data_IF_938803475141
#
_entry.id   IF_938803475141
#
_cell.length_a   1.000
_cell.length_b   1.000
_cell.length_c   1.000
_cell.angle_alpha   90.00
_cell.angle_beta   90.00
_cell.angle_gamma   90.00
#
_symmetry.space_group_name_H-M   'P 1'
#
loop_
_entity.id
_entity.type
_entity.pdbx_description
1 polymer ?
#
# COMPACT_ATOMS: atom_id res chain seq x y z
N UNK A 1 -35.98 -3.73 -0.68
CA UNK A 1 -34.90 -3.28 -1.47
C UNK A 1 -33.79 -3.82 -1.23
N UNK A 2 -33.49 -4.83 -2.40
CA UNK A 2 -31.88 -5.66 -2.15
C UNK A 2 -30.82 -4.59 -2.88
N UNK A 3 -30.95 -3.94 -3.44
CA UNK A 3 -30.05 -2.37 -3.69
C UNK A 3 -29.79 -1.27 -3.16
N UNK A 4 -29.06 -0.43 -2.71
CA UNK A 4 -28.65 0.57 -2.15
C UNK A 4 -28.20 1.37 -3.03
N UNK A 5 -29.25 2.09 -3.55
CA UNK A 5 -29.44 2.84 -5.51
C UNK A 5 -29.35 2.23 -6.17
N UNK A 6 -27.94 2.39 -7.10
CA UNK A 6 -28.08 1.39 -7.73
C UNK A 6 -26.52 0.01 -7.72
N UNK A 7 -26.63 0.01 -6.16
CA UNK A 7 -25.07 -0.60 -5.39
C UNK A 7 -26.05 -1.65 -5.19
N UNK A 8 -25.26 -3.45 -5.42
CA UNK A 8 -25.11 -4.81 -4.68
C UNK A 8 -23.98 -4.94 -3.51
N UNK A 9 -23.40 -3.48 -3.48
CA UNK A 9 -22.59 -3.42 -2.44
C UNK A 9 -22.93 -3.00 -0.91
N UNK A 10 -22.18 -3.01 0.02
CA UNK A 10 -23.00 -2.60 1.13
C UNK A 10 -22.39 -2.74 2.34
N UNK A 11 -21.63 -2.61 3.55
CA UNK A 11 -21.21 -2.88 4.52
C UNK A 11 -19.65 -2.31 4.40
N UNK A 12 -19.15 -1.37 4.11
CA UNK A 12 -17.44 -1.06 3.68
C UNK A 12 -16.71 -1.48 4.77
N UNK A 13 -15.90 -2.17 4.82
CA UNK A 13 -14.46 -2.71 5.41
C UNK A 13 -13.50 -1.46 5.50
N UNK A 14 -14.00 -0.48 6.45
CA UNK A 14 -12.42 0.93 6.40
C UNK A 14 -11.37 0.39 7.34
N UNK A 15 -11.21 -0.79 7.86
CA UNK A 15 -10.00 -0.73 8.43
C UNK A 15 -9.09 -1.96 7.47
N UNK A 16 -8.01 -1.49 6.98
CA UNK A 16 -7.27 -2.45 5.83
C UNK A 16 -6.61 -3.34 6.63
N UNK A 17 -5.86 -4.46 6.15
CA UNK A 17 -5.07 -5.21 7.44
C UNK A 17 -3.88 -5.91 6.18
N UNK A 18 -2.79 -6.23 7.06
CA UNK A 18 -1.68 -6.60 6.95
C UNK A 18 -1.80 -8.01 6.60
N UNK A 19 -0.93 -8.62 5.52
CA UNK A 19 0.04 -9.59 5.92
C UNK A 19 1.47 -9.77 5.92
N UNK A 20 1.48 -11.00 6.80
CA UNK A 20 3.19 -11.66 7.24
C UNK A 20 3.51 -13.09 6.76
N UNK A 21 3.74 -13.38 5.64
CA UNK A 21 3.84 -14.70 4.75
C UNK A 21 4.63 -15.52 5.83
N UNK A 22 5.81 -14.97 6.98
CA UNK A 22 6.27 -15.36 7.51
C UNK A 22 5.82 -15.75 8.96
N UNK A 23 4.81 -15.31 9.15
CA UNK A 23 4.13 -15.71 10.37
C UNK A 23 3.62 -16.87 10.39
N UNK A 24 3.04 -18.11 11.64
CA UNK A 24 2.29 -19.50 11.67
C UNK A 24 1.38 -18.77 10.83
N UNK A 25 0.72 -20.27 10.43
CA UNK A 25 -0.40 -20.13 10.01
C UNK A 25 -1.72 -20.22 10.80
N UNK A 26 -3.24 -19.33 10.58
CA UNK A 26 -3.38 -18.32 11.63
C UNK A 26 -3.43 -17.13 11.73
N UNK A 27 -2.44 -16.84 11.51
CA UNK A 27 -1.66 -15.63 12.50
C UNK A 27 -0.74 -14.78 11.14
N UNK A 28 -1.10 -15.00 10.19
CA UNK A 28 -0.72 -14.42 8.92
C UNK A 28 -1.25 -12.67 8.93
N UNK A 29 -2.39 -12.49 9.30
CA UNK A 29 -3.67 -11.69 9.05
C UNK A 29 -3.79 -11.01 10.11
N UNK A 30 -3.14 -9.51 9.78
CA UNK A 30 -3.12 -8.35 11.35
C UNK A 30 -3.93 -7.06 10.74
N UNK A 31 -4.73 -6.75 11.82
CA UNK A 31 -5.20 -4.98 12.27
C UNK A 31 -4.13 -4.35 12.91
N UNK A 32 -3.82 -4.56 13.92
CA UNK A 32 -2.82 -4.26 14.74
C UNK A 32 -2.19 -3.09 14.56
N UNK A 33 -2.70 -1.44 15.20
CA UNK A 33 -1.81 -0.51 14.78
C UNK A 33 -1.69 0.27 13.35
N UNK A 34 -3.16 -0.51 12.98
CA UNK A 34 -3.82 0.66 11.51
C UNK A 34 -4.66 0.87 12.33
N UNK A 35 -4.78 2.35 11.22
CA UNK A 35 -5.78 3.58 11.60
C UNK A 35 -7.26 2.65 10.68
N UNK A 36 -8.37 3.95 10.72
CA UNK A 36 -9.56 3.24 9.60
C UNK A 36 -9.78 4.27 8.58
N UNK A 37 -9.58 4.36 7.45
CA UNK A 37 -10.00 4.93 6.84
C UNK A 37 -11.71 5.69 6.88
N UNK A 38 -12.41 6.88 6.71
CA UNK A 38 -13.14 7.62 6.47
C UNK A 38 -14.11 7.01 5.56
N UNK A 39 -13.39 6.90 4.45
CA UNK A 39 -13.93 7.37 2.74
C UNK A 39 -13.94 5.68 2.36
N UNK A 40 -15.63 5.13 2.31
CA UNK A 40 -15.73 3.93 1.64
C UNK A 40 -14.56 3.36 -0.01
N UNK A 41 -14.51 2.66 0.17
CA UNK A 41 -13.64 1.85 -0.86
C UNK A 41 -14.00 0.91 -1.30
N UNK A 42 -15.09 0.82 -2.52
CA UNK A 42 -15.77 -0.57 -2.69
C UNK A 42 -15.50 -0.55 -4.82
N UNK A 43 -16.76 -1.00 -5.38
CA UNK A 43 -15.76 -1.08 -6.79
C UNK A 43 -15.67 -0.13 -7.35
N UNK A 44 -14.25 0.06 -8.32
CA UNK A 44 -13.99 1.13 -8.44
C UNK A 44 -13.00 1.82 -7.75
N UNK A 45 -13.32 1.47 -6.96
CA UNK A 45 -11.40 1.86 -5.92
C UNK A 45 -10.42 1.14 -6.26
N UNK A 46 -9.21 1.66 -5.89
CA UNK A 46 -7.72 1.42 -6.81
C UNK A 46 -7.11 1.52 -5.84
N UNK A 47 -6.06 1.18 -5.54
CA UNK A 47 -4.23 0.92 -4.90
C UNK A 47 -3.20 1.15 -5.46
N UNK A 48 -1.94 1.80 -4.83
CA UNK A 48 -0.71 1.21 -5.65
C UNK A 48 0.20 1.48 -4.79
N UNK A 49 1.58 1.15 -4.74
CA UNK A 49 3.14 1.59 -3.93
C UNK A 49 3.43 2.92 -4.30
N UNK A 50 3.76 3.85 -3.88
CA UNK A 50 4.54 4.92 -4.06
C UNK A 50 6.28 4.79 -4.15
N UNK A 51 7.03 5.62 -4.83
CA UNK A 51 8.56 5.73 -4.37
C UNK A 51 9.21 5.73 -2.96
N UNK A 52 7.88 6.18 -2.40
CA UNK A 52 8.93 6.30 -1.01
C UNK A 52 8.07 5.63 -0.02
N UNK A 53 7.44 4.62 -0.46
CA UNK A 53 7.06 3.26 0.61
C UNK A 53 5.54 3.26 0.83
N UNK A 54 4.87 4.82 0.71
CA UNK A 54 2.88 4.57 1.36
C UNK A 54 2.41 4.44 -0.11
N UNK A 55 1.27 4.33 0.47
CA UNK A 55 0.45 3.37 -0.33
C UNK A 55 -0.88 4.72 -0.95
N UNK A 56 -1.15 4.83 -2.23
CA UNK A 56 -1.96 5.46 -2.79
C UNK A 56 -3.36 5.01 -2.78
N UNK A 57 -4.11 5.57 -1.99
CA UNK A 57 -5.23 4.72 -2.30
C UNK A 57 -6.72 6.07 -2.81
N UNK A 58 -7.31 5.41 -3.76
CA UNK A 58 -8.40 6.30 -4.50
C UNK A 58 -9.70 5.67 -5.04
N UNK A 59 -10.52 6.93 -6.07
CA UNK A 59 -11.81 6.05 -5.89
C UNK A 59 -12.58 5.38 -5.27
N UNK A 60 -13.82 5.19 -5.90
CA UNK A 60 -15.13 4.41 -5.33
C UNK A 60 -15.88 4.49 -6.08
N UNK A 61 -17.02 3.57 -6.89
CA UNK A 61 -17.89 3.91 -7.17
C UNK A 61 -19.13 2.86 -7.66
N UNK A 62 -19.56 2.56 -6.70
CA UNK A 62 -20.57 0.93 -6.77
C UNK A 62 -21.96 1.34 -7.44
N UNK A 63 -21.52 2.54 -8.33
CA UNK A 63 -22.99 2.43 -9.13
C UNK A 63 -22.79 2.24 -10.66
N UNK A 64 -23.91 2.15 -11.46
CA UNK A 64 -23.71 2.15 -12.84
C UNK A 64 -23.51 3.45 -13.49
N UNK A 65 -23.51 4.77 -12.99
CA UNK A 65 -22.90 5.78 -14.13
C UNK A 65 -22.87 6.67 -12.53
N UNK A 66 -22.10 8.06 -12.85
CA UNK A 66 -21.73 9.44 -11.83
C UNK A 66 -23.11 9.64 -10.90
N UNK A 67 -23.31 9.28 -9.68
CA UNK A 67 -23.95 9.42 -8.99
C UNK A 67 -23.08 10.37 -7.50
N UNK A 68 -23.92 11.43 -7.52
CA UNK A 68 -23.79 12.42 -6.26
C UNK A 68 -25.10 13.32 -5.32
N UNK A 69 -24.71 13.62 -4.24
CA UNK A 69 -25.77 14.33 -3.61
C UNK A 69 -25.82 13.61 -2.27
N UNK A 70 -26.36 14.59 -1.78
CA UNK A 70 -26.69 14.27 -0.06
C UNK A 70 -27.52 12.96 0.75
N UNK A 71 -28.41 12.27 -0.71
CA UNK A 71 -29.01 11.55 -0.53
C UNK A 71 -29.11 9.93 -1.14
N UNK A 72 -27.44 10.48 -1.22
CA UNK A 72 -26.76 8.92 -1.94
C UNK A 72 -25.78 8.53 -0.83
N UNK A 73 -25.88 6.86 -0.45
CA UNK A 73 -25.27 6.83 0.56
C UNK A 73 -23.83 6.44 -0.15
N UNK A 74 -23.50 6.29 -0.93
CA UNK A 74 -22.53 5.27 -1.41
C UNK A 74 -22.01 6.67 -3.14
N UNK A 75 -22.08 7.76 -3.27
CA UNK A 75 -21.49 8.39 -4.09
C UNK A 75 -20.26 7.98 -5.00
N UNK A 76 -20.49 8.48 -6.25
CA UNK A 76 -18.97 8.79 -6.61
C UNK A 76 -17.86 9.36 -5.94
N UNK A 77 -16.64 8.93 -5.47
CA UNK A 77 -15.62 9.31 -4.62
C UNK A 77 -14.31 9.70 -5.78
N UNK A 78 -14.43 10.86 -5.47
CA UNK A 78 -12.94 11.48 -5.85
C UNK A 78 -11.65 11.75 -4.64
N UNK A 79 -12.46 11.80 -3.77
CA UNK A 79 -11.10 11.92 -2.46
C UNK A 79 -9.90 11.01 -2.51
N UNK A 80 -8.49 11.18 -2.59
CA UNK A 80 -7.65 10.49 -2.56
C UNK A 80 -7.30 10.40 -1.51
N UNK A 81 -6.61 9.12 -0.67
CA UNK A 81 -6.06 9.08 0.55
C UNK A 81 -4.62 8.53 0.34
N UNK A 82 -3.69 8.71 1.70
CA UNK A 82 -2.30 8.35 1.52
C UNK A 82 -2.06 7.14 2.61
N UNK A 83 -1.85 6.12 2.49
CA UNK A 83 -1.71 5.32 3.73
C UNK A 83 -0.52 4.99 3.91
N UNK A 84 -0.25 5.48 5.46
CA UNK A 84 1.32 5.71 5.63
C UNK A 84 1.37 3.71 6.51
N UNK A 85 2.30 3.10 6.39
CA UNK A 85 2.50 1.53 6.63
C UNK A 85 3.19 2.25 7.85
N UNK A 86 3.34 1.29 8.78
CA UNK A 86 4.39 1.63 10.44
C UNK A 86 5.85 1.94 10.57
N UNK A 87 6.41 1.57 8.98
CA UNK A 87 7.98 1.37 8.94
C UNK A 87 8.18 3.24 8.77
N UNK A 88 6.38 3.48 7.92
CA UNK A 88 7.11 5.10 7.43
C UNK A 88 7.57 6.21 8.27
N UNK A 89 7.29 6.32 9.05
CA UNK A 89 7.93 7.00 10.81
C UNK A 89 9.12 6.87 11.03
N UNK A 90 9.84 5.91 10.41
CA UNK A 90 11.23 5.42 10.71
C UNK A 90 12.23 5.84 10.25
N UNK A 91 13.69 6.26 10.48
CA UNK A 91 14.56 6.26 9.25
C UNK A 91 14.80 5.22 8.36
N UNK A 92 14.79 5.82 6.97
CA UNK A 92 15.37 5.19 6.30
C UNK A 92 16.18 5.24 5.78
N UNK A 93 17.65 3.72 5.49
CA UNK A 93 18.65 3.94 4.77
C UNK A 93 18.94 4.40 3.53
N UNK A 94 20.22 4.85 3.34
CA UNK A 94 20.50 5.87 2.15
C UNK A 94 21.75 5.22 1.47
N UNK A 95 21.27 4.25 0.59
CA UNK A 95 22.25 3.00 0.36
C UNK A 95 23.27 4.24 -1.01
N UNK A 96 24.09 3.97 -0.95
CA UNK A 96 25.20 4.22 -2.18
C UNK A 96 25.75 3.23 -3.25
N UNK A 97 25.64 3.58 -4.44
CA UNK A 97 26.37 2.49 -5.48
C UNK A 97 24.88 2.30 -6.17
N UNK A 98 23.65 2.61 -5.81
CA UNK A 98 22.39 1.96 -6.78
C UNK A 98 22.11 2.79 -8.16
N UNK A 99 21.95 1.79 -8.94
CA UNK A 99 21.84 2.22 -10.72
C UNK A 99 20.53 2.53 -10.86
N UNK A 100 21.00 3.55 -12.11
CA UNK A 100 19.77 3.83 -12.46
C UNK A 100 18.98 3.20 -13.68
N UNK A 101 19.89 2.27 -14.11
CA UNK A 101 19.29 1.52 -15.09
C UNK A 101 19.88 -0.16 -14.59
N UNK A 102 19.12 -1.04 -14.21
CA UNK A 102 19.56 -2.56 -14.20
C UNK A 102 19.19 -3.44 -15.11
N UNK A 103 19.73 -4.31 -16.13
CA UNK A 103 19.69 -5.02 -16.68
C UNK A 103 19.60 -6.32 -16.10
N UNK A 104 18.72 -7.10 -16.73
CA UNK A 104 18.46 -8.99 -16.38
C UNK A 104 19.65 -9.65 -16.96
N UNK A 105 20.31 -10.04 -15.94
CA UNK A 105 21.53 -10.81 -16.13
C UNK A 105 22.44 -10.34 -16.72
N UNK A 106 22.70 -9.16 -15.85
CA UNK A 106 23.86 -8.19 -16.24
C UNK A 106 24.69 -8.13 -14.98
N UNK A 107 26.04 -7.44 -14.87
CA UNK A 107 26.89 -7.21 -14.59
C UNK A 107 26.47 -6.72 -12.76
N UNK A 108 27.40 -7.72 -11.41
CA UNK A 108 26.79 -7.13 -10.30
C UNK A 108 27.38 -5.85 -10.50
N UNK A 109 26.77 -5.16 -9.44
CA UNK A 109 27.14 -4.42 -8.73
C UNK A 109 27.39 -4.08 -6.47
N UNK A 110 28.13 -2.84 -6.27
CA UNK A 110 27.66 -2.59 -4.53
C UNK A 110 26.69 -1.67 -4.65
N UNK A 111 26.17 -2.34 -3.51
CA UNK A 111 25.66 -1.46 -2.86
C UNK A 111 25.74 -1.11 -1.81
N UNK A 112 26.59 -0.05 -0.76
CA UNK A 112 27.47 -0.01 0.12
C UNK A 112 26.21 1.12 1.42
N UNK A 113 26.25 0.13 2.56
CA UNK A 113 24.96 0.57 3.51
C UNK A 113 26.14 1.38 4.55
N UNK A 114 25.94 2.63 5.31
CA UNK A 114 26.81 3.06 6.16
C UNK A 114 25.98 2.01 8.03
N UNK A 115 26.87 2.73 8.87
CA UNK A 115 26.39 2.25 10.26
C UNK A 115 25.21 2.43 10.59
N UNK A 116 24.71 3.62 10.05
CA UNK A 116 23.76 4.69 10.24
C UNK A 116 22.30 3.39 9.70
N UNK A 117 23.00 3.60 8.33
CA UNK A 117 21.86 2.76 7.60
C UNK A 117 21.87 1.49 8.39
N UNK A 118 22.51 0.98 9.00
CA UNK A 118 22.08 -0.29 9.57
C UNK A 118 21.77 -0.03 11.56
N UNK A 119 21.25 0.86 11.65
CA UNK A 119 20.91 1.35 12.75
C UNK A 119 21.70 1.30 14.08
N UNK A 120 22.97 1.78 13.65
CA UNK A 120 24.17 1.69 14.62
C UNK A 120 24.84 0.16 14.99
N UNK A 121 24.02 -0.95 14.32
CA UNK A 121 24.42 -2.14 14.53
C UNK A 121 25.10 -2.95 12.95
N UNK A 122 26.27 -3.06 13.15
CA UNK A 122 26.59 -3.86 11.26
C UNK A 122 26.24 -5.05 11.12
N UNK A 123 26.03 -5.62 12.44
CA UNK A 123 25.64 -7.26 12.15
C UNK A 123 24.19 -6.91 11.53
N UNK A 124 23.39 -6.04 11.77
CA UNK A 124 22.32 -6.03 10.55
C UNK A 124 22.00 -6.20 9.05
N UNK A 125 23.42 -6.20 8.57
CA UNK A 125 23.65 -6.55 7.13
C UNK A 125 22.85 -7.57 6.80
N UNK A 126 23.19 -8.76 7.92
CA UNK A 126 22.76 -10.85 7.27
C UNK A 126 21.08 -10.26 7.28
N UNK A 127 21.15 -9.62 7.66
CA UNK A 127 19.02 -9.48 7.93
C UNK A 127 18.50 -8.26 6.29
N UNK A 128 19.49 -6.91 5.80
CA UNK A 128 19.42 -6.71 4.97
C UNK A 128 18.78 -7.00 4.02
N UNK A 129 17.88 -6.50 2.80
CA UNK A 129 16.90 -6.54 1.88
C UNK A 129 17.10 -5.78 0.98
N UNK A 130 17.14 -6.58 -0.33
CA UNK A 130 17.32 -5.39 -1.67
C UNK A 130 16.27 -5.50 -2.39
N UNK A 131 14.69 -5.53 -2.40
CA UNK A 131 13.39 -5.51 -3.38
C UNK A 131 13.65 -4.72 -4.63
N UNK A 132 13.03 -5.18 -5.88
CA UNK A 132 12.92 -4.53 -6.96
C UNK A 132 11.64 -4.68 -6.98
N UNK A 133 10.98 -3.67 -7.43
CA UNK A 133 9.17 -3.69 -7.22
C UNK A 133 9.09 -3.11 -8.50
N UNK A 134 8.06 -3.69 -9.34
CA UNK A 134 7.72 -2.91 -10.22
C UNK A 134 5.82 -2.30 -9.89
N UNK A 135 6.03 -1.38 -9.86
CA UNK A 135 4.68 -0.47 -9.47
C UNK A 135 4.03 -0.77 -10.55
N UNK A 136 3.11 -1.52 -10.21
CA UNK A 136 1.71 -1.99 -11.78
C UNK A 136 0.79 -1.05 -11.81
N UNK A 137 -0.12 -1.33 -12.67
CA UNK A 137 -1.06 -0.63 -12.70
C UNK A 137 -3.03 -1.27 -12.45
N UNK A 138 -3.25 -0.66 -11.84
CA UNK A 138 -4.23 -1.54 -10.83
C UNK A 138 -5.76 -0.73 -11.08
N UNK A 139 -6.20 -1.49 -11.71
CA UNK A 139 -8.12 -1.02 -12.27
C UNK A 139 -8.79 -2.30 -11.35
N UNK A 140 -10.03 -2.16 -11.50
CA UNK A 140 -11.74 -2.98 -12.06
C UNK A 140 -12.62 -1.92 -10.95
#
# INVERSE_FOLDING_TARGET
>A
SWAIGQSYADQPVYKPIIYDPNAPAGSRWSRAGLGQSKVPRMYHSSATILPDGSVFVTGSNPNADYNVGSNIKYPTEYRVERFYPSYYSERRPEPNGLLSQLGYGGNYFNVTLSKDDLFGNVSMISTAKAVIIRPGFSTH
#
